data_IF_890717707328
#
_entry.id   IF_890717707328
#
_cell.length_a   1.000
_cell.length_b   1.000
_cell.length_c   1.000
_cell.angle_alpha   90.00
_cell.angle_beta   90.00
_cell.angle_gamma   90.00
#
_symmetry.space_group_name_H-M   'P 1'
#
loop_
_entity.id
_entity.type
_entity.pdbx_description
1 polymer ?
#
# COMPACT_ATOMS: atom_id res chain seq x y z
N UNK A 1 -59.55 10.52 31.09
CA UNK A 1 -58.16 12.03 31.53
C UNK A 1 -57.00 11.60 30.77
N UNK A 2 -56.13 11.75 29.83
CA UNK A 2 -55.42 13.14 29.47
C UNK A 2 -54.46 12.68 30.94
N UNK A 3 -53.03 12.10 30.69
CA UNK A 3 -51.95 13.43 29.80
C UNK A 3 -51.45 12.19 28.91
N UNK A 4 -50.78 13.14 27.61
CA UNK A 4 -49.65 13.16 27.04
C UNK A 4 -48.04 13.64 27.46
N UNK A 5 -47.27 12.67 26.86
CA UNK A 5 -45.95 13.46 26.77
C UNK A 5 -44.74 13.34 26.43
N UNK A 6 -44.86 13.31 24.76
CA UNK A 6 -43.76 12.68 24.31
C UNK A 6 -42.25 13.25 24.61
N UNK A 7 -41.37 12.46 24.70
CA UNK A 7 -39.85 12.82 24.50
C UNK A 7 -39.11 12.17 23.54
N UNK A 8 -39.07 12.05 22.52
CA UNK A 8 -37.57 12.03 21.78
C UNK A 8 -36.58 11.86 22.30
N UNK A 9 -35.62 10.94 22.02
CA UNK A 9 -34.10 10.57 22.58
C UNK A 9 -33.41 10.42 20.74
N UNK A 10 -33.01 11.68 20.52
CA UNK A 10 -31.96 11.39 19.53
C UNK A 10 -30.69 10.18 19.82
N UNK A 11 -30.60 9.07 18.69
CA UNK A 11 -29.25 8.72 18.78
C UNK A 11 -28.50 9.47 17.87
N UNK A 12 -27.29 9.66 19.01
CA UNK A 12 -26.26 10.35 18.51
C UNK A 12 -25.08 9.32 18.95
N UNK A 13 -24.73 8.06 18.24
CA UNK A 13 -23.86 7.59 18.65
C UNK A 13 -22.43 6.80 17.91
N UNK A 14 -21.48 7.86 17.89
CA UNK A 14 -20.63 7.69 17.81
C UNK A 14 -19.86 7.55 16.05
N UNK A 15 -19.61 9.03 15.45
CA UNK A 15 -18.41 8.80 14.31
C UNK A 15 -17.59 7.99 14.87
N UNK A 16 -17.12 7.31 14.24
CA UNK A 16 -15.60 6.16 14.15
C UNK A 16 -14.89 7.57 13.92
N UNK A 17 -13.92 7.78 14.89
CA UNK A 17 -13.01 8.70 15.04
C UNK A 17 -11.46 7.66 15.33
N UNK A 18 -11.16 8.48 13.36
CA UNK A 18 -10.07 7.58 13.39
C UNK A 18 -8.89 8.96 13.98
N UNK A 19 -8.47 8.23 15.10
CA UNK A 19 -7.20 9.07 15.95
C UNK A 19 -6.10 8.78 15.60
N UNK A 20 -5.46 9.52 14.24
CA UNK A 20 -4.31 9.28 13.56
C UNK A 20 -3.44 10.53 14.43
N UNK A 21 -3.39 10.30 15.62
CA UNK A 21 -1.94 11.03 16.40
C UNK A 21 -0.87 10.48 15.97
N UNK A 22 -0.39 11.34 14.65
CA UNK A 22 0.83 11.36 14.19
C UNK A 22 1.36 12.57 14.47
N UNK A 23 2.82 12.72 15.38
CA UNK A 23 2.77 13.35 16.58
C UNK A 23 4.00 14.44 16.08
N UNK A 24 3.51 15.82 15.53
CA UNK A 24 3.68 17.62 15.10
C UNK A 24 5.33 16.84 16.03
N UNK A 25 6.72 17.54 15.26
CA UNK A 25 7.36 18.38 15.12
C UNK A 25 9.26 17.85 14.68
N UNK A 26 8.76 18.68 13.21
CA UNK A 26 10.28 19.29 12.57
C UNK A 26 10.13 20.47 11.88
N UNK A 27 10.30 21.28 12.76
CA UNK A 27 10.74 22.64 11.78
C UNK A 27 11.68 22.57 10.79
N UNK A 28 11.40 23.12 9.17
CA UNK A 28 12.73 23.21 8.26
C UNK A 28 11.61 23.36 7.29
N UNK A 29 11.59 24.24 6.37
CA UNK A 29 10.72 24.67 5.55
C UNK A 29 10.73 23.79 4.50
N UNK A 30 11.81 23.04 4.27
CA UNK A 30 11.78 21.75 3.42
C UNK A 30 10.72 20.84 3.39
N UNK A 31 10.92 20.22 5.04
CA UNK A 31 10.19 18.95 5.60
C UNK A 31 8.48 18.79 5.34
N UNK A 32 7.56 20.42 5.19
CA UNK A 32 6.60 21.13 5.14
C UNK A 32 6.15 20.71 3.48
N UNK A 33 7.36 20.85 2.52
CA UNK A 33 6.89 20.16 1.42
C UNK A 33 6.75 18.91 0.68
N UNK A 34 8.13 17.78 1.84
CA UNK A 34 8.20 16.35 1.39
C UNK A 34 6.86 16.12 2.11
N UNK A 35 5.91 16.35 3.04
CA UNK A 35 5.19 16.07 4.05
C UNK A 35 3.86 16.34 3.01
N UNK A 36 3.33 17.28 2.26
CA UNK A 36 2.21 17.51 1.80
C UNK A 36 2.79 16.97 0.33
N UNK A 37 3.77 16.39 0.02
CA UNK A 37 3.91 15.55 -1.13
C UNK A 37 3.15 14.61 -1.16
N UNK A 38 3.76 14.13 0.00
CA UNK A 38 3.62 12.19 0.84
C UNK A 38 2.09 11.99 0.88
N UNK A 39 1.38 13.48 1.53
CA UNK A 39 -0.18 13.56 1.65
C UNK A 39 -0.94 13.44 0.62
N UNK A 40 -0.25 14.21 -0.73
CA UNK A 40 -1.11 14.26 -2.04
C UNK A 40 -0.88 12.90 -2.62
N UNK A 41 0.31 12.17 -3.04
CA UNK A 41 0.52 10.80 -3.46
C UNK A 41 -0.37 9.77 -2.76
N UNK A 42 -0.22 9.68 -1.32
CA UNK A 42 -1.23 8.43 -0.17
C UNK A 42 -2.21 9.14 -1.02
N UNK A 43 -3.06 10.18 -1.21
CA UNK A 43 -4.63 10.14 -1.52
C UNK A 43 -4.50 10.15 -2.71
N UNK A 44 -3.70 10.30 -3.86
CA UNK A 44 -3.96 9.78 -5.44
C UNK A 44 -3.94 8.46 -5.37
N UNK A 45 -2.93 7.58 -4.46
CA UNK A 45 -3.04 5.82 -4.57
C UNK A 45 -4.03 5.40 -3.64
N UNK A 46 -4.46 6.19 -2.54
CA UNK A 46 -5.59 5.20 -2.19
C UNK A 46 -6.90 5.36 -2.56
N UNK A 47 -6.82 6.22 -3.57
CA UNK A 47 -8.37 5.77 -4.55
C UNK A 47 -8.26 4.47 -5.35
N UNK A 48 -7.01 3.94 -5.38
CA UNK A 48 -6.85 2.62 -6.19
C UNK A 48 -6.46 1.44 -5.40
N UNK A 49 -6.14 1.59 -4.52
CA UNK A 49 -5.53 0.48 -3.20
C UNK A 49 -5.02 0.96 -2.40
N UNK A 50 -5.46 0.40 -1.17
CA UNK A 50 -5.00 0.37 0.44
C UNK A 50 -4.08 1.15 0.74
N UNK A 51 -4.05 2.36 0.94
CA UNK A 51 -2.84 2.81 1.02
C UNK A 51 -2.92 3.43 2.85
N UNK A 52 -1.36 3.25 3.29
CA UNK A 52 -1.21 4.23 4.44
C UNK A 52 -0.04 4.37 4.59
N UNK A 53 0.06 5.15 5.63
CA UNK A 53 1.12 6.42 5.87
C UNK A 53 1.85 5.81 6.77
N UNK A 54 3.73 5.62 6.88
CA UNK A 54 4.20 4.95 7.99
C UNK A 54 5.37 5.82 8.01
N UNK A 55 6.29 5.64 9.15
CA UNK A 55 7.62 6.06 9.63
C UNK A 55 8.19 6.82 8.47
N UNK A 56 8.72 5.76 7.77
CA UNK A 56 9.22 5.68 6.82
C UNK A 56 8.92 5.75 5.15
N UNK A 57 7.57 6.39 5.38
CA UNK A 57 7.25 6.35 3.90
C UNK A 57 5.51 5.86 3.51
N UNK A 58 5.00 5.42 2.56
CA UNK A 58 3.65 4.83 2.29
C UNK A 58 3.83 3.41 2.18
N UNK A 59 2.69 2.58 2.21
CA UNK A 59 2.55 1.21 2.49
C UNK A 59 1.20 0.75 0.82
N UNK A 60 1.28 0.84 0.25
CA UNK A 60 -0.17 0.30 -1.16
C UNK A 60 -0.15 -1.11 -0.49
N UNK A 61 -1.15 -1.39 -0.22
CA UNK A 61 -1.40 -3.22 0.22
C UNK A 61 -2.38 -3.82 -1.04
N UNK A 62 -1.57 -4.56 -2.22
CA UNK A 62 -2.70 -4.91 -3.12
C UNK A 62 -2.98 -6.34 -2.91
N UNK A 63 -4.40 -6.77 -2.74
CA UNK A 63 -4.58 -8.01 -2.52
C UNK A 63 -4.27 -8.94 -3.65
N UNK A 64 -3.49 -10.34 -3.38
CA UNK A 64 -3.14 -11.30 -4.22
C UNK A 64 -3.89 -12.04 -5.49
N UNK A 65 -5.39 -11.95 -4.61
CA UNK A 65 -6.62 -12.74 -5.70
C UNK A 65 -6.86 -11.76 -6.56
N UNK A 66 -6.38 -10.35 -6.36
CA UNK A 66 -7.13 -8.97 -7.59
C UNK A 66 -6.32 -9.35 -8.67
N UNK A 67 -4.46 -9.84 -8.06
CA UNK A 67 -3.59 -9.95 -8.96
C UNK A 67 -2.99 -10.72 -9.40
N UNK A 68 -3.49 -12.07 -9.15
CA UNK A 68 -3.23 -13.20 -10.38
C UNK A 68 -4.42 -14.21 -9.55
N UNK A 69 -4.16 -15.27 -10.50
CA UNK A 69 -5.17 -16.49 -10.19
C UNK A 69 -4.37 -17.37 -9.70
N UNK A 70 -4.81 -18.32 -8.91
CA UNK A 70 -4.50 -19.36 -7.54
C UNK A 70 -3.17 -20.08 -8.13
N UNK A 71 -2.03 -20.02 -7.43
CA UNK A 71 -0.51 -20.87 -8.04
C UNK A 71 -0.03 -20.23 -9.07
N UNK A 72 -0.72 -19.10 -9.80
CA UNK A 72 0.00 -18.32 -10.72
C UNK A 72 0.73 -17.49 -10.69
N UNK A 73 1.57 -16.76 -11.27
CA UNK A 73 2.04 -16.30 -10.87
C UNK A 73 2.48 -14.71 -12.39
N UNK A 74 1.64 -14.86 -13.21
CA UNK A 74 1.04 -14.69 -14.32
C UNK A 74 0.04 -12.98 -13.47
N UNK A 75 0.37 -12.13 -14.09
CA UNK A 75 -0.86 -10.74 -13.64
C UNK A 75 -1.80 -10.59 -14.62
N UNK A 76 -3.25 -10.90 -13.88
CA UNK A 76 -4.36 -10.39 -14.25
C UNK A 76 -4.19 -8.79 -15.16
N UNK A 77 -5.34 -8.98 -16.50
CA UNK A 77 -5.31 -7.91 -17.30
C UNK A 77 -6.13 -6.62 -16.28
N UNK A 78 -6.61 -6.82 -15.51
CA UNK A 78 -7.65 -5.95 -14.60
C UNK A 78 -6.41 -5.65 -13.76
N UNK A 79 -5.57 -6.08 -13.33
CA UNK A 79 -4.70 -5.60 -12.14
C UNK A 79 -3.32 -5.17 -13.02
N UNK A 80 -3.18 -5.39 -14.36
CA UNK A 80 -2.44 -4.65 -15.09
C UNK A 80 -2.49 -3.16 -15.43
N UNK A 81 -3.84 -3.06 -15.47
CA UNK A 81 -4.81 -1.94 -15.68
C UNK A 81 -4.65 -0.93 -14.41
N UNK A 82 -4.28 -1.29 -13.07
CA UNK A 82 -4.76 -0.99 -11.71
C UNK A 82 -3.13 -0.09 -11.73
N UNK A 83 -2.11 -1.54 -11.95
CA UNK A 83 -0.86 -1.17 -11.94
C UNK A 83 -0.22 -0.04 -12.82
N UNK A 84 -1.09 -0.01 -13.80
CA UNK A 84 -0.74 1.17 -14.80
C UNK A 84 -0.58 2.61 -14.22
N UNK A 85 -2.23 2.85 -13.67
CA UNK A 85 -2.24 3.68 -12.87
C UNK A 85 -1.70 4.08 -11.42
N UNK A 86 -1.22 3.03 -10.60
CA UNK A 86 -0.28 3.53 -9.99
C UNK A 86 0.73 4.20 -10.20
N UNK A 87 1.51 3.07 -11.44
CA UNK A 87 2.91 3.39 -11.70
C UNK A 87 2.73 5.33 -12.37
N UNK A 88 1.33 5.77 -13.06
CA UNK A 88 1.45 6.95 -13.50
C UNK A 88 1.53 7.88 -12.58
N UNK A 89 0.83 7.66 -11.45
CA UNK A 89 0.94 8.50 -10.07
C UNK A 89 2.37 8.57 -9.71
N UNK A 90 2.56 7.55 -9.61
CA UNK A 90 4.16 7.42 -8.87
C UNK A 90 5.63 8.36 -9.73
N UNK A 91 5.06 8.74 -11.40
CA UNK A 91 5.71 9.34 -12.21
C UNK A 91 5.52 10.90 -11.73
N UNK A 92 4.37 11.15 -11.20
CA UNK A 92 4.64 12.42 -10.70
C UNK A 92 5.43 12.95 -9.88
N UNK A 93 6.42 11.85 -8.40
CA UNK A 93 7.05 11.67 -7.71
C UNK A 93 8.05 10.94 -7.91
N UNK A 94 9.10 12.11 -8.67
CA UNK A 94 10.44 10.94 -9.42
C UNK A 94 11.73 10.78 -8.22
N UNK A 95 11.00 11.14 -7.10
CA UNK A 95 11.72 11.01 -5.72
C UNK A 95 11.56 9.59 -5.50
N UNK A 96 10.68 8.99 -5.43
CA UNK A 96 10.26 7.28 -5.06
C UNK A 96 11.55 6.74 -5.19
N UNK A 97 11.41 5.85 -3.97
CA UNK A 97 11.92 4.52 -3.57
C UNK A 97 11.46 3.51 -3.38
N UNK A 98 10.93 2.51 -4.18
CA UNK A 98 9.92 1.62 -4.01
C UNK A 98 10.63 -0.20 -3.31
N UNK A 99 9.79 -0.57 -2.69
CA UNK A 99 10.17 -1.99 -2.29
C UNK A 99 8.91 -2.41 -2.36
N UNK A 100 9.04 -3.43 -3.15
CA UNK A 100 7.89 -4.72 -3.40
C UNK A 100 8.07 -5.68 -2.60
N UNK A 101 7.54 -5.89 -1.61
CA UNK A 101 7.26 -7.12 -0.87
C UNK A 101 5.84 -7.78 -0.81
N UNK A 102 6.61 -9.56 -1.45
CA UNK A 102 5.50 -10.40 -1.71
C UNK A 102 5.35 -11.44 -0.79
N UNK A 103 3.64 -11.41 -0.46
CA UNK A 103 3.47 -12.77 0.57
C UNK A 103 2.82 -13.55 0.26
N UNK A 104 2.19 -14.92 1.17
CA UNK A 104 1.52 -16.01 0.35
C UNK A 104 0.69 -16.38 1.74
N UNK A 105 -0.06 -17.01 2.06
CA UNK A 105 -0.70 -17.97 2.79
C UNK A 105 0.17 -18.85 3.32
N UNK A 106 -0.02 -19.39 4.16
CA UNK A 106 0.68 -20.82 4.96
C UNK A 106 0.18 -22.22 4.39
N UNK A 107 -0.41 -21.96 3.06
CA UNK A 107 -0.68 -23.63 2.40
C UNK A 107 0.86 -23.78 1.74
N UNK A 108 1.26 -24.99 2.18
CA UNK A 108 2.08 -26.08 1.32
C UNK A 108 3.83 -25.45 2.19
N UNK A 109 5.23 -25.95 1.57
CA UNK A 109 6.10 -25.93 1.41
C UNK A 109 6.65 -25.12 1.84
N UNK A 110 7.28 -23.69 2.31
CA UNK A 110 7.94 -22.72 2.73
C UNK A 110 8.60 -22.70 1.36
N UNK A 111 9.74 -23.62 1.07
CA UNK A 111 10.67 -23.01 0.36
C UNK A 111 9.72 -22.73 -1.23
N UNK A 112 8.53 -23.29 -1.44
CA UNK A 112 7.50 -22.90 -2.41
C UNK A 112 6.96 -21.38 -1.90
N UNK A 113 6.69 -21.42 -1.37
CA UNK A 113 6.26 -19.72 -0.62
C UNK A 113 7.09 -18.67 -0.90
N UNK A 114 8.09 -19.32 -0.67
CA UNK A 114 9.33 -17.77 -0.97
C UNK A 114 9.66 -17.55 -1.95
N UNK A 115 10.18 -18.64 -3.26
CA UNK A 115 10.22 -18.25 -4.16
C UNK A 115 8.67 -17.96 -4.77
N UNK A 116 7.97 -18.33 -5.21
CA UNK A 116 6.21 -17.94 -5.46
C UNK A 116 6.30 -16.31 -4.57
N UNK A 117 6.16 -15.37 -3.72
CA UNK A 117 6.03 -14.64 -3.19
C UNK A 117 7.05 -13.70 -4.27
N UNK A 118 8.08 -14.23 -4.12
CA UNK A 118 9.52 -13.12 -5.09
C UNK A 118 9.01 -13.34 -6.33
N UNK A 119 8.40 -14.04 -6.95
CA UNK A 119 8.11 -14.24 -8.19
C UNK A 119 7.26 -13.33 -8.55
N UNK A 120 6.37 -13.02 -7.61
CA UNK A 120 4.90 -12.69 -7.35
C UNK A 120 5.18 -10.94 -7.37
N UNK A 121 6.58 -10.75 -6.74
CA UNK A 121 6.77 -9.42 -6.71
C UNK A 121 7.14 -8.53 -7.61
N UNK A 122 8.43 -9.78 -8.54
CA UNK A 122 8.95 -9.69 -9.55
C UNK A 122 8.31 -9.39 -10.91
N UNK A 123 7.21 -9.83 -11.08
CA UNK A 123 6.02 -9.62 -12.10
C UNK A 123 5.51 -8.64 -11.82
N UNK A 124 5.16 -7.56 -10.48
CA UNK A 124 4.62 -6.36 -10.37
C UNK A 124 5.58 -5.49 -10.57
N UNK A 125 7.05 -5.45 -10.39
CA UNK A 125 8.24 -5.04 -10.58
C UNK A 125 8.34 -5.02 -12.53
N UNK A 126 7.81 -5.71 -13.41
CA UNK A 126 8.43 -5.77 -14.59
C UNK A 126 7.03 -4.96 -15.36
N UNK A 127 5.87 -5.27 -14.56
CA UNK A 127 4.81 -4.12 -15.39
C UNK A 127 4.92 -2.45 -14.80
N UNK A 128 5.73 -2.18 -14.08
CA UNK A 128 6.08 -1.03 -13.73
C UNK A 128 7.49 -0.63 -14.18
N UNK A 129 8.16 -1.54 -14.60
CA UNK A 129 9.64 -1.01 -15.52
C UNK A 129 9.10 -1.00 -17.17
N UNK A 130 7.59 -1.50 -17.58
CA UNK A 130 7.33 -1.56 -18.90
C UNK A 130 6.64 -0.31 -18.50
N UNK A 131 6.42 0.05 -17.87
CA UNK A 131 5.40 1.47 -17.63
C UNK A 131 6.86 2.71 -17.36
N UNK A 132 8.16 2.92 -17.76
CA UNK A 132 8.78 3.55 -17.65
C UNK A 132 9.40 4.20 -16.52
N UNK A 133 9.08 3.51 -15.36
CA UNK A 133 9.76 3.53 -13.96
C UNK A 133 11.28 3.07 -14.10
N UNK A 134 11.71 3.53 -13.30
CA UNK A 134 13.58 3.25 -13.21
C UNK A 134 13.74 2.33 -12.71
N UNK A 135 13.69 0.92 -13.16
CA UNK A 135 14.62 -0.21 -12.46
C UNK A 135 15.21 0.22 -10.97
N UNK A 136 16.15 0.50 -11.40
CA UNK A 136 17.15 0.86 -10.15
C UNK A 136 16.34 1.88 -8.98
N UNK A 137 15.71 1.88 -8.81
CA UNK A 137 14.71 2.64 -7.78
C UNK A 137 13.67 1.47 -7.17
N UNK A 138 13.79 0.13 -8.26
CA UNK A 138 12.88 -0.80 -7.39
C UNK A 138 13.69 -2.45 -6.60
N UNK A 139 13.41 -2.09 -5.28
CA UNK A 139 13.55 -3.63 -4.63
C UNK A 139 12.24 -4.79 -4.88
N UNK A 140 12.35 -5.87 -4.82
CA UNK A 140 12.03 -6.88 -4.70
C UNK A 140 11.88 -7.71 -3.42
N UNK A 141 11.22 -8.14 -2.59
CA UNK A 141 11.54 -9.24 -1.91
C UNK A 141 10.29 -10.35 -1.46
N UNK A 142 10.62 -11.69 -1.26
CA UNK A 142 9.54 -12.70 -1.12
C UNK A 142 9.66 -12.89 -0.15
N UNK A 143 8.44 -12.73 0.96
CA UNK A 143 8.84 -13.09 2.48
C UNK A 143 8.05 -14.63 2.43
N UNK A 144 7.50 -15.61 1.55
CA UNK A 144 6.72 -16.02 1.83
C UNK A 144 5.51 -16.16 3.01
N UNK A 145 5.49 -16.87 3.18
CA UNK A 145 4.18 -17.01 4.47
C UNK A 145 4.82 -16.25 5.91
N UNK A 146 5.83 -15.81 6.08
CA UNK A 146 6.11 -14.73 7.07
C UNK A 146 5.58 -13.38 7.04
N UNK A 147 5.31 -13.41 8.33
CA UNK A 147 4.32 -12.46 8.49
C UNK A 147 2.90 -12.30 8.36
N UNK A 148 2.35 -13.22 8.97
CA UNK A 148 0.88 -13.22 8.34
C UNK A 148 0.44 -12.14 9.24
N UNK A 149 -0.91 -11.49 8.40
CA UNK A 149 -1.69 -10.00 8.57
C UNK A 149 -3.37 -10.70 9.70
N UNK A 150 -3.10 -11.75 9.06
CA UNK A 150 -4.32 -12.43 9.46
C UNK A 150 -4.76 -14.11 9.94
N UNK A 151 -5.59 -14.84 10.22
CA UNK A 151 -5.44 -16.24 11.17
C UNK A 151 -5.15 -16.72 9.73
N UNK A 152 -4.36 -17.87 9.16
CA UNK A 152 -3.55 -18.53 8.53
C UNK A 152 -5.46 -19.58 8.18
N UNK A 153 -5.55 -20.03 9.53
CA UNK A 153 -6.65 -21.66 9.82
C UNK A 153 -7.78 -20.93 9.09
N UNK A 154 -8.02 -19.65 9.14
CA UNK A 154 -9.50 -19.63 7.84
C UNK A 154 -9.44 -19.16 6.65
N UNK A 155 -10.17 -19.33 5.92
CA UNK A 155 -9.83 -18.83 4.26
C UNK A 155 -10.16 -17.11 4.09
N UNK A 156 -11.11 -16.83 4.83
CA UNK A 156 -11.03 -15.29 4.58
C UNK A 156 -9.31 -14.95 5.27
N UNK A 157 -8.52 -15.43 6.52
CA UNK A 157 -7.46 -15.14 6.83
C UNK A 157 -5.98 -15.23 5.92
N UNK A 158 -6.36 -16.37 5.24
CA UNK A 158 -5.43 -17.19 4.13
C UNK A 158 -5.71 -15.78 3.04
N UNK A 159 -7.00 -15.19 2.40
CA UNK A 159 -7.51 -14.32 1.71
C UNK A 159 -6.50 -13.01 1.97
N UNK A 160 -6.48 -12.65 3.38
CA UNK A 160 -5.97 -11.50 3.37
C UNK A 160 -4.38 -11.58 3.51
N UNK A 161 -3.40 -12.56 3.87
CA UNK A 161 -2.34 -13.08 3.57
C UNK A 161 -1.61 -12.73 2.57
N UNK A 162 -2.17 -13.33 1.68
CA UNK A 162 -1.71 -13.37 0.02
C UNK A 162 -2.23 -11.82 -0.28
N UNK A 163 -1.06 -11.24 -0.51
CA UNK A 163 -0.98 -9.96 -0.63
C UNK A 163 0.29 -9.47 -1.43
N UNK A 164 0.81 -8.23 -2.07
CA UNK A 164 1.97 -7.96 -2.57
C UNK A 164 1.26 -6.14 -1.26
N UNK A 165 2.41 -5.82 -0.75
CA UNK A 165 3.35 -4.27 -0.56
C UNK A 165 3.69 -4.08 -1.32
N UNK A 166 3.36 -2.51 -1.44
CA UNK A 166 4.55 -1.83 -1.95
C UNK A 166 4.69 -0.57 -1.12
N UNK A 167 5.67 -0.48 -0.72
CA UNK A 167 6.50 0.37 0.26
C UNK A 167 7.29 1.43 -1.09
N UNK A 168 6.46 2.57 -0.34
CA UNK A 168 7.46 3.50 -1.16
C UNK A 168 7.90 4.72 -0.11
N UNK A 169 9.03 4.47 -0.49
CA UNK A 169 9.90 5.88 0.28
C UNK A 169 10.22 6.87 -0.50
N UNK A 170 10.42 7.66 0.25
CA UNK A 170 10.95 9.07 -0.43
C UNK A 170 12.43 9.62 -0.15
N UNK A 171 13.14 9.75 -1.29
CA UNK A 171 14.69 10.13 -0.96
C UNK A 171 14.62 11.47 -0.80
N UNK A 172 14.50 12.10 0.31
CA UNK A 172 14.51 13.39 1.03
C UNK A 172 15.43 14.36 0.30
N UNK A 173 17.28 13.75 -0.23
CA UNK A 173 18.08 14.59 -0.91
C UNK A 173 17.72 14.41 -2.01
N UNK A 174 16.91 13.76 -2.79
CA UNK A 174 16.24 13.47 -4.37
C UNK A 174 15.38 15.14 -4.21
N UNK A 175 14.81 15.78 -3.03
CA UNK A 175 13.92 16.60 -2.90
C UNK A 175 14.94 18.41 -2.73
N UNK A 176 16.03 18.04 -1.89
CA UNK A 176 16.71 19.15 -2.01
C UNK A 176 17.02 19.57 -3.31
N UNK A 177 17.97 18.73 -4.10
CA UNK A 177 18.04 18.81 -5.31
C UNK A 177 17.18 19.68 -6.44
N UNK A 178 16.07 19.40 -6.23
CA UNK A 178 14.61 19.80 -7.32
C UNK A 178 13.88 21.43 -6.83
N UNK A 179 14.42 22.24 -5.44
CA UNK A 179 13.96 23.17 -5.20
C UNK A 179 14.80 24.24 -5.94
N UNK A 180 14.47 25.50 -6.03
CA UNK A 180 15.35 26.63 -6.79
C UNK A 180 15.55 27.34 -5.49
N UNK A 181 17.38 27.34 -5.83
CA UNK A 181 17.84 28.29 -4.89
C UNK A 181 17.37 29.53 -4.82
#
# INVERSE_FOLDING_TARGET
MKYLSFILVPALFLGISCSSHYNKTLKGNGLSTIENRMDKQARELDKIADTKRTEKGLITTLNGDTLFDTGKTELKSEAKDNLQKIADIMKKYPENILTIRGYTDATGPDSINDILSERRASAVKEILIQNNFPSTTIKTIGYGEDYPIADNTTKKGRLQNRRIEIEIAMDASRITDSLPK
#
